data_IF_816244028598
#
_entry.id   IF_816244028598
#
_cell.length_a   1.000
_cell.length_b   1.000
_cell.length_c   1.000
_cell.angle_alpha   90.00
_cell.angle_beta   90.00
_cell.angle_gamma   90.00
#
_symmetry.space_group_name_H-M   'P 1'
#
loop_
_entity.id
_entity.type
_entity.pdbx_description
1 polymer ?
#
# COMPACT_ATOMS: atom_id res chain seq x y z
N UNK A 1 13.64 -4.63 -3.04
CA UNK A 1 14.93 -4.22 -2.06
C UNK A 1 13.89 -4.70 -0.66
N UNK A 2 14.20 -5.47 0.22
CA UNK A 2 13.22 -6.05 1.10
C UNK A 2 13.76 -4.71 2.46
N UNK A 3 15.56 -4.07 2.38
CA UNK A 3 15.57 -2.94 3.47
C UNK A 3 15.28 -1.89 3.28
N UNK A 4 14.13 -1.59 2.17
CA UNK A 4 14.19 -0.10 1.81
C UNK A 4 13.31 0.75 2.80
N UNK A 5 12.04 -0.37 3.61
CA UNK A 5 11.28 0.54 4.51
C UNK A 5 12.06 1.20 5.75
N UNK A 6 12.88 -0.02 6.23
CA UNK A 6 13.38 0.21 7.25
C UNK A 6 14.67 1.54 7.02
N UNK A 7 15.49 1.35 5.91
CA UNK A 7 16.26 2.36 5.51
C UNK A 7 15.56 3.75 5.39
N UNK A 8 14.33 3.72 4.54
CA UNK A 8 13.67 5.13 4.31
C UNK A 8 13.32 6.19 5.97
N UNK A 9 12.30 4.78 7.15
CA UNK A 9 11.99 5.43 7.99
C UNK A 9 13.32 5.96 9.03
N UNK A 10 14.91 4.98 9.01
CA UNK A 10 15.95 5.65 9.38
C UNK A 10 16.50 7.05 8.66
N UNK A 11 16.27 6.95 7.53
CA UNK A 11 16.92 8.62 6.49
C UNK A 11 15.42 9.71 7.02
N UNK A 12 14.51 9.55 7.72
CA UNK A 12 13.75 10.75 8.08
C UNK A 12 13.50 10.58 9.55
N UNK A 13 13.66 10.00 10.07
CA UNK A 13 13.96 9.65 11.68
C UNK A 13 14.90 10.88 12.55
N UNK A 14 15.62 11.24 11.86
CA UNK A 14 16.01 12.70 12.33
C UNK A 14 15.87 14.06 12.50
N UNK A 15 15.08 13.96 11.44
CA UNK A 15 13.82 15.11 11.09
C UNK A 15 12.36 15.33 11.88
N UNK A 16 12.53 16.28 13.15
CA UNK A 16 11.62 15.90 14.17
C UNK A 16 10.15 15.92 13.68
N UNK A 17 9.78 16.97 12.60
CA UNK A 17 8.72 16.77 11.73
C UNK A 17 8.39 15.86 11.49
N UNK A 18 8.89 14.72 10.86
CA UNK A 18 8.52 13.70 10.13
C UNK A 18 8.52 12.35 11.13
N UNK A 19 8.66 12.63 12.89
CA UNK A 19 8.97 11.23 13.44
C UNK A 19 7.55 10.81 13.14
N UNK A 20 6.25 11.25 13.10
CA UNK A 20 5.07 9.91 13.24
C UNK A 20 4.73 9.48 11.88
N UNK A 21 5.28 9.89 10.48
CA UNK A 21 5.33 9.25 9.71
C UNK A 21 6.20 7.73 9.63
N UNK A 22 7.14 8.19 10.50
CA UNK A 22 9.20 7.33 9.81
C UNK A 22 7.82 5.35 10.31
N UNK A 23 7.03 4.98 11.78
CA UNK A 23 6.16 3.46 11.43
C UNK A 23 5.84 3.43 9.98
N UNK A 24 5.25 4.68 9.61
CA UNK A 24 3.95 4.55 8.28
C UNK A 24 5.00 4.03 7.14
N UNK A 25 5.79 4.75 6.92
CA UNK A 25 7.23 4.42 5.81
C UNK A 25 7.80 3.19 6.29
N UNK A 26 8.19 2.69 8.28
CA UNK A 26 8.63 1.29 8.03
C UNK A 26 8.01 0.61 7.35
N UNK A 27 7.02 0.18 7.98
CA UNK A 27 6.12 -1.32 7.89
C UNK A 27 4.94 -1.15 6.43
N UNK A 28 4.89 -0.30 5.28
CA UNK A 28 3.91 -0.44 4.90
C UNK A 28 4.59 -1.34 3.65
N UNK A 29 5.28 -2.64 3.69
CA UNK A 29 5.40 -4.07 3.35
C UNK A 29 5.40 -4.98 4.23
N UNK A 30 4.83 -4.63 5.04
CA UNK A 30 4.10 -5.50 6.00
C UNK A 30 2.49 -5.79 5.35
N UNK A 31 2.60 -7.30 5.53
CA UNK A 31 1.22 -7.78 4.78
C UNK A 31 -0.14 -8.23 6.06
N UNK A 32 -0.89 -8.31 5.50
CA UNK A 32 -2.15 -8.43 6.66
C UNK A 32 -2.33 -10.04 7.05
N UNK A 33 -1.73 -11.06 6.71
CA UNK A 33 -1.48 -12.11 7.36
C UNK A 33 -0.08 -12.23 7.93
N UNK A 34 0.83 -11.46 8.24
CA UNK A 34 2.11 -11.36 8.76
C UNK A 34 3.28 -12.10 8.19
N UNK A 35 3.33 -12.30 7.11
CA UNK A 35 4.20 -12.63 5.40
C UNK A 35 5.47 -11.66 5.43
N UNK A 36 4.71 -10.59 5.42
CA UNK A 36 5.30 -9.10 5.10
C UNK A 36 6.96 -9.03 5.43
N UNK A 37 7.32 -7.64 5.97
CA UNK A 37 8.55 -7.13 6.83
C UNK A 37 8.42 -5.88 6.39
N UNK A 38 9.25 -5.56 7.29
CA UNK A 38 10.81 -6.15 8.20
C UNK A 38 10.76 -6.67 9.28
N UNK A 39 9.16 -6.36 9.56
CA UNK A 39 9.31 -7.12 11.21
C UNK A 39 8.24 -8.19 11.66
N UNK A 40 7.54 -8.50 10.45
CA UNK A 40 6.72 -9.64 10.19
C UNK A 40 5.17 -9.35 11.16
N UNK A 41 4.96 -8.23 11.07
CA UNK A 41 3.25 -7.93 11.84
C UNK A 41 2.58 -8.07 11.21
N UNK A 42 1.14 -8.61 11.87
CA UNK A 42 0.14 -8.99 11.32
C UNK A 42 -0.82 -7.74 12.20
N UNK A 43 -2.17 -8.01 11.05
CA UNK A 43 -3.31 -7.60 10.80
C UNK A 43 -3.03 -6.07 12.20
N UNK A 44 -4.13 -5.99 12.90
CA UNK A 44 -3.70 -4.42 13.53
C UNK A 44 -2.44 -4.45 14.35
N UNK A 45 -1.67 -4.88 13.92
CA UNK A 45 -0.74 -4.62 15.03
C UNK A 45 0.58 -3.90 14.03
N UNK A 46 -0.25 -3.92 12.77
CA UNK A 46 0.22 -2.85 11.29
C UNK A 46 -0.23 -1.41 11.82
N UNK A 47 0.50 -0.19 11.42
CA UNK A 47 -0.35 0.85 12.02
C UNK A 47 -1.46 1.35 10.52
N UNK A 48 -2.21 1.44 11.30
CA UNK A 48 -3.49 1.86 10.44
C UNK A 48 -3.24 2.95 9.11
N UNK A 49 -2.38 3.68 9.17
CA UNK A 49 -1.61 4.34 7.76
C UNK A 49 -0.71 3.61 7.01
N UNK A 50 -0.10 2.71 7.23
CA UNK A 50 1.03 1.56 6.94
C UNK A 50 -0.47 0.66 5.97
N UNK A 51 -1.27 -0.06 6.46
CA UNK A 51 -2.08 -1.12 5.73
C UNK A 51 -3.16 -0.34 4.99
N UNK A 52 -2.86 1.02 5.02
CA UNK A 52 -3.85 2.43 3.54
C UNK A 52 -2.99 2.57 2.69
N UNK A 53 -0.99 3.03 3.23
CA UNK A 53 -0.40 3.21 2.17
C UNK A 53 0.12 2.00 1.63
N UNK A 54 -0.18 0.27 1.77
CA UNK A 54 0.50 -0.44 1.03
C UNK A 54 -0.80 -0.98 -0.01
N UNK A 55 -1.90 -0.46 0.20
CA UNK A 55 -2.92 -0.90 -0.84
C UNK A 55 -2.53 0.71 -1.82
N UNK A 56 -2.33 1.54 -1.30
CA UNK A 56 -2.21 2.77 -2.13
C UNK A 56 -0.84 2.65 -3.50
N UNK A 57 -0.02 2.20 -2.65
CA UNK A 57 1.28 1.80 -3.48
C UNK A 57 1.06 0.76 -4.29
N UNK A 58 0.33 -0.80 -4.11
CA UNK A 58 0.06 -1.32 -5.24
C UNK A 58 -1.15 -0.57 -6.16
N UNK A 59 -1.93 0.53 -6.05
CA UNK A 59 -2.47 0.98 -7.03
C UNK A 59 -1.67 1.72 -8.02
N UNK A 60 -0.92 2.80 -7.28
CA UNK A 60 0.11 3.14 -8.01
C UNK A 60 1.30 3.07 -8.76
N UNK A 61 1.47 1.64 -8.08
CA UNK A 61 2.59 0.78 -9.20
C UNK A 61 2.03 -0.14 -10.05
N UNK A 62 0.75 -0.64 -9.75
CA UNK A 62 0.46 -1.30 -10.87
C UNK A 62 -0.52 -0.41 -11.83
N UNK A 63 -0.98 1.03 -11.79
CA UNK A 63 -1.61 1.58 -12.72
C UNK A 63 -0.27 2.79 -13.38
N UNK A 64 0.57 2.81 -12.48
CA UNK A 64 1.74 3.84 -13.36
C UNK A 64 1.93 2.99 -14.62
N UNK A 65 2.47 3.74 -16.08
CA UNK A 65 3.20 3.79 -16.87
C UNK A 65 5.05 3.60 -16.59
N UNK A 66 5.09 2.60 -16.95
CA UNK A 66 6.45 2.60 -16.98
C UNK A 66 7.66 2.49 -17.97
N UNK A 67 8.67 2.59 -18.27
CA UNK A 67 9.43 2.81 -19.73
C UNK A 67 9.12 1.30 -20.48
N UNK A 68 9.17 0.12 -19.87
CA UNK A 68 8.68 -1.28 -20.21
C UNK A 68 7.69 -1.93 -20.09
N UNK A 69 6.61 -0.89 -19.58
CA UNK A 69 5.55 -2.00 -19.29
C UNK A 69 4.61 -0.54 -19.29
N UNK A 70 2.91 -0.48 -20.08
CA UNK A 70 1.69 -0.01 -19.41
C UNK A 70 0.94 -0.31 -18.37
N UNK A 71 0.42 0.78 -17.26
CA UNK A 71 -0.42 0.53 -16.44
C UNK A 71 -1.38 -0.41 -16.74
N UNK A 72 -1.97 -1.17 -15.85
CA UNK A 72 -2.69 -2.30 -15.59
C UNK A 72 -4.05 -1.47 -15.66
N UNK A 73 -5.04 -1.47 -16.57
CA UNK A 73 -6.47 -1.04 -16.41
C UNK A 73 -6.93 -1.05 -14.93
N UNK A 74 -7.84 -0.52 -14.20
CA UNK A 74 -8.39 -0.23 -13.71
C UNK A 74 -9.11 -1.58 -12.43
N UNK A 75 -10.05 -2.49 -13.91
CA UNK A 75 -10.49 -3.56 -13.50
C UNK A 75 -9.55 -4.61 -13.33
N UNK A 76 -8.33 -4.49 -14.06
CA UNK A 76 -7.35 -5.39 -13.61
C UNK A 76 -6.43 -5.27 -11.76
N UNK A 77 -6.48 -3.84 -11.45
CA UNK A 77 -6.17 -3.82 -10.36
C UNK A 77 -7.08 -3.76 -8.69
N UNK A 78 -8.42 -3.69 -8.97
CA UNK A 78 -9.47 -4.25 -8.25
C UNK A 78 -9.35 -5.39 -8.20
N UNK A 79 -9.12 -6.58 -9.35
CA UNK A 79 -9.03 -8.44 -9.11
C UNK A 79 -7.76 -8.11 -8.40
N UNK A 80 -7.06 -7.70 -8.05
CA UNK A 80 -5.82 -7.93 -7.83
C UNK A 80 -6.02 -7.39 -5.98
N UNK A 81 -6.70 -6.93 -5.44
CA UNK A 81 -6.75 -6.29 -4.43
C UNK A 81 -7.96 -6.97 -3.79
N UNK A 82 -9.04 -7.43 -4.59
CA UNK A 82 -10.04 -8.88 -4.15
C UNK A 82 -9.04 -9.77 -3.84
N UNK A 83 -8.53 -10.26 -4.90
CA UNK A 83 -7.53 -11.35 -4.74
C UNK A 83 -6.66 -11.59 -3.25
N UNK A 84 -6.02 -10.88 -3.09
CA UNK A 84 -5.01 -9.98 -1.76
C UNK A 84 -5.74 -9.61 -0.73
N UNK A 85 -7.07 -9.63 -0.37
CA UNK A 85 -7.35 -9.43 0.60
C UNK A 85 -7.52 -10.49 1.70
N UNK A 86 -7.49 -10.03 2.68
CA UNK A 86 -6.93 -10.86 4.31
C UNK A 86 -5.84 -11.38 4.33
N UNK A 87 -4.94 -11.49 2.93
CA UNK A 87 -3.11 -12.19 2.92
C UNK A 87 -2.41 -10.37 2.88
N UNK A 88 -2.57 -9.67 1.79
CA UNK A 88 -1.69 -8.79 1.85
C UNK A 88 -1.86 -7.79 2.40
N UNK A 89 -3.67 -7.56 1.83
CA UNK A 89 -4.29 -6.07 2.12
C UNK A 89 -5.41 -6.30 3.48
N UNK A 90 -5.52 -5.17 4.51
CA UNK A 90 -6.65 -4.91 5.06
C UNK A 90 -7.89 -5.27 4.41
N UNK A 91 -9.08 -6.13 4.40
CA UNK A 91 -9.89 -6.32 3.89
C UNK A 91 -11.06 -5.06 3.91
N UNK A 92 -11.07 -4.45 5.35
CA UNK A 92 -11.62 -3.23 5.59
C UNK A 92 -11.34 -2.04 4.60
N UNK A 93 -10.01 -1.94 3.94
CA UNK A 93 -9.51 -1.03 3.77
C UNK A 93 -9.69 -1.55 1.89
N UNK A 94 -9.48 -2.57 1.43
CA UNK A 94 -10.12 -2.60 0.33
C UNK A 94 -11.41 -2.83 -0.20
N UNK A 95 -11.90 -2.25 0.80
CA UNK A 95 -14.04 -2.79 1.21
C UNK A 95 -14.01 -1.19 0.69
N UNK A 96 -13.46 -0.33 1.63
CA UNK A 96 -13.49 1.10 1.52
C UNK A 96 -12.57 1.77 -0.01
N UNK A 97 -12.01 0.97 -0.09
CA UNK A 97 -11.30 1.42 -2.25
C UNK A 97 -12.44 1.44 -2.48
N UNK A 98 -12.63 0.21 -3.33
CA UNK A 98 -13.90 -0.21 -3.86
C UNK A 98 -14.95 0.50 -4.02
N UNK A 99 -15.77 1.03 -2.72
CA UNK A 99 -17.01 1.89 -2.55
C UNK A 99 -16.23 3.30 -3.22
N UNK A 100 -14.93 3.27 -3.05
CA UNK A 100 -14.42 4.87 -3.73
C UNK A 100 -14.31 4.81 -5.36
N UNK A 101 -13.92 4.16 -5.49
CA UNK A 101 -13.82 3.71 -7.02
C UNK A 101 -14.95 3.46 -8.22
N UNK A 102 -15.58 3.04 -7.21
CA UNK A 102 -17.52 2.53 -7.91
C UNK A 102 -18.11 3.84 -8.13
N UNK A 103 -18.01 4.44 -6.90
CA UNK A 103 -18.49 5.96 -6.35
C UNK A 103 -18.42 6.89 -7.74
N UNK A 104 -17.30 6.91 -8.09
CA UNK A 104 -16.19 7.37 -9.11
C UNK A 104 -16.41 7.50 -10.46
N UNK A 105 -16.93 6.34 -11.03
CA UNK A 105 -17.05 6.09 -12.42
C UNK A 105 -16.22 5.50 -13.66
N UNK A 106 -14.95 4.99 -12.75
CA UNK A 106 -13.99 4.32 -13.89
C UNK A 106 -12.86 5.42 -13.86
N UNK A 107 -11.52 4.99 -13.59
CA UNK A 107 -10.42 5.73 -13.89
C UNK A 107 -10.03 6.74 -12.62
N UNK A 108 -8.65 7.13 -12.23
CA UNK A 108 -8.35 8.01 -11.54
C UNK A 108 -7.79 8.51 -12.98
N UNK A 109 -7.97 10.23 -12.82
CA UNK A 109 -7.33 11.27 -14.03
C UNK A 109 -6.10 10.73 -14.34
N UNK A 110 -5.39 9.90 -15.76
CA UNK A 110 -4.21 10.16 -15.70
C UNK A 110 -3.58 11.95 -15.78
N UNK A 111 -2.45 11.37 -15.05
CA UNK A 111 -1.46 12.83 -14.92
C UNK A 111 -1.04 13.08 -16.84
#
# INVERSE_FOLDING_TARGET
MRLHPKKGAEILAPIKQLSDICPIIRHHHEYFDGTGYPDGLKQEEIPPMSRILTVADTVDAMGADRPYRKGKPMADIIAELERCSGTQFDPEIVSAFLKTASARGGAPAGR
#
